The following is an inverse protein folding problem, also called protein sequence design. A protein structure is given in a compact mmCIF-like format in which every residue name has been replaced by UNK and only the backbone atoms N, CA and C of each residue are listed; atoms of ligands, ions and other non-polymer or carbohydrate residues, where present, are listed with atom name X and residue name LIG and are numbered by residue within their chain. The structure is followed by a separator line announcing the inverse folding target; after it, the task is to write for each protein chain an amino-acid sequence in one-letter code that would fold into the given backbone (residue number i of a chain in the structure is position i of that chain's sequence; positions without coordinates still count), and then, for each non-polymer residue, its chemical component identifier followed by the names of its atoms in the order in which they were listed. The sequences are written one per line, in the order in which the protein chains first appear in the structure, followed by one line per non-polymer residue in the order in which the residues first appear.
data_IF_157098691918
#
_entry.id   IF_157098691918
#
_cell.length_a   1.000
_cell.length_b   1.000
_cell.length_c   1.000
_cell.angle_alpha   90.00
_cell.angle_beta   90.00
_cell.angle_gamma   90.00
#
_symmetry.space_group_name_H-M   'P 1'
#
loop_
_entity.id
_entity.type
_entity.pdbx_description
1 polymer ?
#
# COMPACT_ATOMS: atom_id res chain seq x y z
N UNK A 1 20.32 5.15 -2.01
CA UNK A 1 19.76 3.16 -2.63
C UNK A 1 18.44 3.25 -2.27
N UNK A 2 17.76 3.38 -3.61
CA UNK A 2 16.00 3.23 -2.74
C UNK A 2 15.31 1.90 -2.04
N UNK A 3 16.37 0.82 -1.50
CA UNK A 3 16.10 -0.28 -1.04
C UNK A 3 16.67 -0.64 0.29
N UNK A 4 15.89 -1.06 1.08
CA UNK A 4 16.16 -1.65 2.47
C UNK A 4 15.57 -3.38 2.43
N UNK A 5 16.86 -3.86 2.26
CA UNK A 5 16.56 -5.57 2.36
C UNK A 5 16.43 -6.55 3.43
N UNK A 6 16.33 -5.27 5.20
CA UNK A 6 15.67 -5.20 6.35
C UNK A 6 14.21 -5.70 5.91
N UNK A 7 12.97 -4.92 5.44
CA UNK A 7 12.44 -4.96 5.36
C UNK A 7 11.32 -5.64 4.34
N UNK A 8 12.49 -6.51 3.62
CA UNK A 8 12.23 -7.15 2.34
C UNK A 8 11.49 -8.40 2.62
N UNK A 9 10.42 -9.25 1.97
CA UNK A 9 9.77 -10.24 2.74
C UNK A 9 9.37 -10.94 1.66
N UNK A 10 9.15 -12.15 1.28
CA UNK A 10 8.37 -12.81 0.53
C UNK A 10 7.37 -13.90 0.85
N UNK A 11 5.79 -13.72 0.73
CA UNK A 11 4.38 -13.82 1.37
C UNK A 11 4.01 -15.48 0.79
N UNK A 12 4.78 -15.51 -0.53
CA UNK A 12 4.40 -17.25 -1.07
C UNK A 12 4.01 -18.33 0.15
N UNK A 13 3.54 -19.35 -0.46
CA UNK A 13 3.01 -20.36 0.45
C UNK A 13 4.19 -20.52 0.89
N UNK A 14 5.93 -21.14 0.32
CA UNK A 14 6.97 -21.57 1.22
C UNK A 14 7.25 -20.85 2.31
N UNK A 15 7.36 -19.15 1.85
CA UNK A 15 8.06 -18.62 2.87
C UNK A 15 6.68 -18.20 4.08
N UNK A 16 5.80 -17.99 3.91
CA UNK A 16 4.82 -17.45 4.59
C UNK A 16 3.43 -18.80 4.53
N UNK A 17 3.75 -19.70 5.21
CA UNK A 17 2.66 -20.92 4.87
C UNK A 17 1.28 -20.83 5.74
N UNK A 18 0.34 -21.67 5.04
CA UNK A 18 -1.01 -21.35 5.11
C UNK A 18 -1.14 -21.68 7.20
N UNK A 19 -0.38 -22.08 8.11
CA UNK A 19 -0.34 -22.33 9.24
C UNK A 19 0.04 -20.73 10.73
N UNK A 20 0.62 -19.79 9.52
CA UNK A 20 0.72 -18.33 9.89
C UNK A 20 -0.26 -17.88 9.97
N UNK A 21 -0.66 -16.83 11.00
CA UNK A 21 -1.72 -15.97 10.45
C UNK A 21 -1.73 -14.70 9.90
N UNK A 22 -3.17 -15.02 9.25
CA UNK A 22 -3.77 -13.88 8.15
C UNK A 22 -4.07 -12.38 8.33
N UNK A 23 -3.82 -12.57 9.68
CA UNK A 23 -4.09 -10.88 10.35
C UNK A 23 -3.02 -10.65 11.32
N UNK A 24 -2.30 -9.63 11.34
CA UNK A 24 -1.90 -8.57 12.16
C UNK A 24 -2.06 -7.93 12.90
N UNK A 25 -1.60 -7.50 14.35
CA UNK A 25 -1.58 -6.23 15.02
C UNK A 25 -0.76 -5.65 15.26
N UNK A 26 -0.51 -4.18 14.93
CA UNK A 26 0.40 -3.18 14.65
C UNK A 26 -0.14 -1.97 15.49
N UNK A 27 0.66 -0.97 16.66
CA UNK A 27 0.06 -0.05 16.96
C UNK A 27 -1.40 -0.40 17.33
N UNK A 28 -1.66 -1.32 17.85
CA UNK A 28 -3.25 -1.22 18.55
C UNK A 28 -4.31 -1.32 17.09
N UNK A 29 -3.70 -1.58 15.72
CA UNK A 29 -4.44 -1.47 14.79
C UNK A 29 -3.88 -3.22 14.12
N UNK A 30 -5.27 -3.92 13.38
CA UNK A 30 -5.32 -4.87 12.51
C UNK A 30 -4.87 -4.98 11.41
N UNK A 31 -4.13 -5.34 10.96
CA UNK A 31 -4.04 -5.27 8.75
C UNK A 31 -4.18 -7.14 8.40
N UNK A 32 -3.92 -6.98 7.19
CA UNK A 32 -4.42 -8.51 6.25
C UNK A 32 -2.70 -8.76 5.73
N UNK A 33 -2.11 -9.63 6.13
CA UNK A 33 -1.06 -10.28 5.65
C UNK A 33 -1.09 -10.56 3.82
N UNK A 34 -0.33 -9.64 3.45
CA UNK A 34 -0.25 -9.64 2.01
C UNK A 34 0.61 -11.31 1.23
N UNK A 35 -0.55 -12.17 1.76
CA UNK A 35 -0.37 -13.71 1.21
C UNK A 35 -0.25 -13.83 -0.48
N UNK A 36 0.94 -14.17 -1.28
CA UNK A 36 1.36 -14.50 -2.31
C UNK A 36 2.09 -13.37 -2.78
N UNK A 37 2.25 -11.98 -2.16
CA UNK A 37 3.09 -11.38 -2.66
C UNK A 37 4.64 -10.94 -2.25
N UNK A 38 5.55 -10.34 -2.99
CA UNK A 38 6.44 -9.99 -2.53
C UNK A 38 7.46 -8.79 -2.07
N UNK A 39 7.13 -8.61 -0.63
CA UNK A 39 7.42 -7.25 -0.46
C UNK A 39 9.24 -6.63 -0.87
N UNK A 40 9.41 -5.42 -0.96
CA UNK A 40 11.07 -4.69 -1.28
C UNK A 40 11.01 -3.23 -0.42
N UNK A 41 11.27 -3.53 0.79
CA UNK A 41 11.69 -2.49 1.48
C UNK A 41 12.01 -1.36 0.58
N UNK A 42 11.48 -0.25 1.32
CA UNK A 42 11.75 1.54 0.32
C UNK A 42 12.75 2.14 1.35
N UNK A 43 13.77 2.75 0.84
CA UNK A 43 14.29 4.01 1.96
C UNK A 43 13.32 4.95 2.24
N UNK A 44 14.05 5.17 3.28
CA UNK A 44 13.35 6.12 4.70
C UNK A 44 14.33 6.96 4.78
N UNK A 45 13.59 8.33 5.13
CA UNK A 45 14.58 8.86 6.22
C UNK A 45 14.19 8.64 7.40
N UNK A 46 14.88 8.50 8.27
CA UNK A 46 15.40 7.63 9.15
C UNK A 46 15.16 8.14 10.59
N UNK A 47 15.44 9.66 10.78
CA UNK A 47 15.50 10.83 11.56
C UNK A 47 13.96 10.86 11.63
N UNK A 48 13.40 11.51 10.67
CA UNK A 48 11.92 11.28 10.61
C UNK A 48 10.88 10.39 10.91
N UNK A 49 11.65 9.30 10.62
CA UNK A 49 10.68 7.87 11.45
C UNK A 49 11.18 7.43 12.43
N UNK A 50 12.36 7.51 13.71
CA UNK A 50 12.64 7.80 14.72
C UNK A 50 11.98 8.42 15.56
N UNK A 51 12.33 10.01 15.27
CA UNK A 51 11.14 11.03 15.87
C UNK A 51 10.28 10.98 16.27
N UNK A 52 9.18 10.74 14.99
CA UNK A 52 7.56 9.80 15.28
C UNK A 52 7.43 8.78 15.06
N UNK A 53 8.32 7.78 15.77
CA UNK A 53 8.41 6.49 16.42
C UNK A 53 7.34 5.59 15.52
N UNK A 54 7.14 5.91 14.01
CA UNK A 54 6.43 5.55 12.92
C UNK A 54 6.16 4.29 12.63
N UNK A 55 7.37 3.27 13.38
CA UNK A 55 7.25 1.79 13.22
C UNK A 55 6.52 1.19 14.41
N UNK A 56 6.38 2.06 15.51
CA UNK A 56 5.81 1.44 16.76
C UNK A 56 4.23 2.00 16.39
N UNK A 57 4.33 3.46 16.28
CA UNK A 57 3.19 4.10 16.64
C UNK A 57 1.78 4.08 15.72
N UNK A 58 2.51 4.38 14.51
CA UNK A 58 1.65 4.38 13.10
C UNK A 58 1.00 2.91 12.49
N UNK A 59 -0.35 3.29 11.98
CA UNK A 59 -0.72 2.00 11.54
C UNK A 59 -0.18 1.14 10.41
N UNK A 60 -0.38 0.13 10.16
CA UNK A 60 -0.10 -0.53 9.20
C UNK A 60 -1.37 -0.28 7.75
N UNK A 61 -0.86 -0.01 6.61
CA UNK A 61 -2.62 0.54 5.57
C UNK A 61 -1.05 0.00 4.95
N UNK A 62 -2.44 -0.13 3.22
CA UNK A 62 -2.04 -0.61 1.79
C UNK A 62 -3.08 0.44 1.12
N UNK A 63 -1.94 0.97 0.10
CA UNK A 63 -2.30 1.62 -1.16
C UNK A 63 -1.56 0.95 -2.49
N UNK A 64 -3.30 0.55 -2.88
CA UNK A 64 -2.86 0.23 -4.65
C UNK A 64 -2.63 1.21 -5.35
N UNK A 65 -1.82 1.29 -6.75
CA UNK A 65 -1.44 1.80 -7.44
C UNK A 65 -1.47 1.24 -8.95
N UNK A 66 -1.02 2.06 -10.09
CA UNK A 66 -0.39 1.73 -11.10
C UNK A 66 1.07 1.63 -11.24
N UNK A 67 1.98 1.01 -11.83
CA UNK A 67 3.36 0.62 -11.95
C UNK A 67 3.68 2.12 -12.56
N UNK A 68 3.09 2.88 -13.15
CA UNK A 68 3.58 4.60 -14.11
C UNK A 68 3.56 5.56 -12.95
N UNK A 69 2.59 5.33 -11.74
CA UNK A 69 2.50 6.18 -10.37
C UNK A 69 3.38 5.60 -9.79
N UNK A 70 3.63 5.15 -9.58
CA UNK A 70 4.55 3.99 -8.45
C UNK A 70 6.05 4.46 -8.62
N UNK A 71 6.62 5.05 -9.62
CA UNK A 71 7.61 5.79 -9.80
C UNK A 71 7.51 6.86 -9.44
N UNK A 72 6.93 7.89 -9.27
CA UNK A 72 6.40 9.52 -9.12
C UNK A 72 6.21 9.15 -7.48
N UNK A 73 5.68 8.26 -6.98
CA UNK A 73 5.50 8.24 -5.43
C UNK A 73 6.68 7.54 -4.50
N UNK A 74 7.54 6.81 -5.50
CA UNK A 74 8.74 6.21 -4.47
C UNK A 74 9.41 7.85 -4.99
N UNK A 75 9.87 8.60 -5.98
CA UNK A 75 10.90 9.28 -5.99
C UNK A 75 10.11 10.39 -5.16
N UNK A 76 9.47 10.76 -4.87
CA UNK A 76 8.66 11.71 -3.98
C UNK A 76 8.93 11.38 -2.52
N UNK A 77 9.10 10.13 -2.06
CA UNK A 77 9.18 9.57 -0.63
C UNK A 77 8.03 9.60 -0.03
N UNK A 78 6.64 9.93 -0.48
CA UNK A 78 5.40 10.60 0.19
C UNK A 78 4.02 10.50 -1.07
N UNK A 79 3.28 9.80 -0.69
CA UNK A 79 2.01 9.93 -1.35
C UNK A 79 1.58 11.38 -1.79
N UNK A 80 1.50 11.62 -3.18
CA UNK A 80 0.73 13.04 -3.40
C UNK A 80 -0.29 12.99 -3.18
N UNK A 81 -1.23 14.28 -3.25
CA UNK A 81 -2.37 14.78 -3.20
C UNK A 81 -2.58 14.96 -4.89
N UNK A 82 -4.06 14.68 -5.06
CA UNK A 82 -4.30 15.17 -6.82
C UNK A 82 -4.14 16.37 -6.68
N UNK A 83 -3.21 17.06 -8.11
CA UNK A 83 -3.01 18.28 -8.51
C UNK A 83 -1.83 18.82 -7.76
N UNK A 84 -1.03 17.81 -7.06
CA UNK A 84 0.29 18.37 -6.32
C UNK A 84 1.05 18.15 -7.61
N UNK A 85 2.36 19.47 -7.18
CA UNK A 85 3.91 19.55 -8.28
C UNK A 85 4.40 18.44 -7.52
N UNK A 86 5.09 17.85 -8.96
CA UNK A 86 5.96 16.35 -8.50
C UNK A 86 7.78 16.80 -8.99
N UNK A 87 8.06 16.21 -8.32
CA UNK A 87 9.92 16.49 -8.83
C UNK A 87 10.07 16.61 -10.24
N UNK A 88 9.27 16.20 -11.28
CA UNK A 88 9.81 15.69 -12.11
C UNK A 88 8.95 17.12 -13.03
N UNK A 89 8.33 18.01 -12.41
CA UNK A 89 7.24 19.55 -12.90
C UNK A 89 5.78 18.86 -13.06
N UNK A 90 5.37 17.58 -13.61
CA UNK A 90 4.61 17.25 -13.96
C UNK A 90 3.20 17.50 -12.19
N UNK A 91 2.29 17.12 -12.45
CA UNK A 91 1.04 17.52 -12.02
C UNK A 91 0.86 15.41 -11.23
N UNK A 92 0.52 15.12 -10.28
CA UNK A 92 0.00 14.37 -9.66
C UNK A 92 -1.52 13.81 -9.87
N UNK A 93 -1.87 13.66 -11.10
CA UNK A 93 -3.35 13.16 -12.20
C UNK A 93 -3.75 11.73 -10.96
N UNK A 94 -4.94 11.84 -10.54
CA UNK A 94 -5.43 10.42 -9.92
C UNK A 94 -6.62 10.72 -10.67
N UNK A 95 -7.49 9.65 -11.27
CA UNK A 95 -9.36 9.67 -12.01
C UNK A 95 -9.77 9.52 -10.47
N UNK A 96 -9.88 10.05 -9.84
CA UNK A 96 -10.51 9.72 -8.17
C UNK A 96 -11.53 11.23 -8.35
N UNK A 97 -12.57 10.89 -8.18
CA UNK A 97 -13.91 11.84 -7.56
C UNK A 97 -13.55 12.96 -6.33
N UNK A 98 -12.86 12.59 -5.66
CA UNK A 98 -12.34 12.98 -4.37
C UNK A 98 -10.80 13.74 -4.67
N UNK A 99 -10.42 14.71 -5.05
CA UNK A 99 -9.09 15.25 -5.02
C UNK A 99 -8.58 15.73 -4.14
N UNK A 100 -9.01 15.70 -2.47
CA UNK A 100 -8.53 16.23 -1.30
C UNK A 100 -8.22 14.88 -0.13
N UNK A 101 -7.84 14.29 -0.83
CA UNK A 101 -7.52 13.03 0.43
C UNK A 101 -7.09 11.92 -0.62
N UNK A 102 -5.98 11.33 0.81
CA UNK A 102 -5.58 10.02 0.35
C UNK A 102 -5.86 8.98 0.59
N UNK A 103 -6.28 8.13 0.21
CA UNK A 103 -7.22 6.71 0.34
C UNK A 103 -5.82 5.26 0.55
N UNK A 104 -6.37 4.93 1.54
CA UNK A 104 -5.58 3.62 2.36
C UNK A 104 -6.46 2.49 2.76
N UNK A 105 -5.94 0.87 3.15
CA UNK A 105 -6.93 -0.29 3.17
C UNK A 105 -5.79 -0.51 4.79
N UNK A 106 -6.34 -1.14 5.59
CA UNK A 106 -5.39 -1.93 6.42
C UNK A 106 -5.80 -3.48 5.75
N UNK A 107 -6.18 -3.48 4.17
CA UNK A 107 -6.60 -5.09 3.88
C UNK A 107 -5.98 -4.75 2.57
N UNK A 108 -5.22 -5.67 2.60
CA UNK A 108 -4.22 -5.64 0.88
C UNK A 108 -5.22 -6.46 -0.44
N UNK A 109 -5.87 -7.10 0.31
CA UNK A 109 -7.49 -7.85 -0.57
C UNK A 109 -8.24 -6.53 -0.82
N UNK A 110 -8.56 -5.60 -0.44
CA UNK A 110 -9.31 -4.53 -0.65
C UNK A 110 -8.07 -3.54 -1.60
N UNK A 111 -6.95 -3.13 -1.11
CA UNK A 111 -5.77 -2.56 -2.10
C UNK A 111 -5.47 -2.94 -3.10
N UNK A 112 -6.00 -4.29 -3.24
CA UNK A 112 -5.42 -5.11 -4.59
C UNK A 112 -6.85 -5.58 -5.50
N UNK A 113 -7.80 -4.45 -5.40
CA UNK A 113 -8.69 -4.43 -6.20
C UNK A 113 -8.62 -3.59 -7.57
N UNK A 114 -9.09 -4.17 -8.48
CA UNK A 114 -8.62 -3.77 -9.86
C UNK A 114 -8.71 -2.12 -10.19
N UNK A 115 -9.76 -1.62 -9.57
CA UNK A 115 -10.68 -0.27 -9.86
C UNK A 115 -9.55 0.65 -8.59
N UNK A 116 -8.47 0.45 -7.86
CA UNK A 116 -7.82 0.53 -7.14
C UNK A 116 -6.57 0.59 -7.54
N UNK A 117 -6.31 -0.74 -8.07
CA UNK A 117 -4.55 -1.47 -8.23
C UNK A 117 -4.95 -1.88 -9.56
N UNK A 118 -5.13 -1.26 -10.48
CA UNK A 118 -5.08 -1.40 -11.86
C UNK A 118 -3.95 -3.04 -12.54
N UNK A 119 -4.37 -3.84 -12.99
CA UNK A 119 -3.38 -5.47 -13.23
C UNK A 119 -2.83 -4.33 -15.09
N UNK A 120 -1.90 -5.22 -14.61
CA UNK A 120 -0.67 -4.77 -15.74
C UNK A 120 -0.35 -6.27 -16.41
N UNK A 121 -0.81 -6.53 -17.51
CA UNK A 121 -0.14 -8.04 -18.21
C UNK A 121 1.20 -7.90 -18.87
N UNK A 122 1.72 -8.59 -18.53
CA UNK A 122 2.92 -8.80 -19.61
C UNK A 122 3.53 -10.10 -20.26
N UNK A 123 4.24 -10.46 -21.19
CA UNK A 123 4.14 -11.62 -21.78
C UNK A 123 5.92 -11.72 -21.40
N UNK A 124 6.71 -13.07 -20.55
CA UNK A 124 7.47 -13.14 -19.67
C UNK A 124 8.14 -14.71 -20.66
N UNK A 125 8.95 -14.95 -21.45
CA UNK A 125 9.14 -16.34 -22.04
C UNK A 125 7.87 -17.05 -22.60
N UNK A 126 7.23 -16.47 -23.42
CA UNK A 126 6.04 -17.17 -24.22
C UNK A 126 4.92 -17.41 -22.87
N UNK A 127 5.19 -16.74 -21.79
CA UNK A 127 3.95 -17.14 -20.92
C UNK A 127 3.06 -15.54 -20.56
N UNK A 128 1.88 -15.14 -20.10
CA UNK A 128 1.57 -14.28 -19.90
C UNK A 128 1.30 -14.17 -18.22
N UNK A 129 2.07 -12.95 -17.91
CA UNK A 129 1.85 -12.82 -16.14
C UNK A 129 1.02 -11.29 -15.95
N UNK A 130 -0.15 -11.69 -14.97
CA UNK A 130 -0.59 -10.71 -14.56
C UNK A 130 0.08 -9.97 -13.13
N UNK A 131 -0.03 -8.84 -13.59
CA UNK A 131 1.52 -7.81 -12.27
C UNK A 131 0.00 -6.91 -11.35
N UNK A 132 0.40 -6.79 -10.05
CA UNK A 132 -0.10 -6.05 -9.38
C UNK A 132 1.03 -5.04 -8.43
N UNK A 133 0.74 -3.71 -7.96
CA UNK A 133 1.85 -3.32 -6.96
C UNK A 133 0.84 -2.71 -6.15
N UNK A 134 0.99 -2.88 -5.17
CA UNK A 134 0.44 -1.94 -3.79
C UNK A 134 1.79 -1.79 -2.91
N UNK A 135 2.07 -0.10 -2.60
CA UNK A 135 2.65 0.51 -1.25
C UNK A 135 1.88 -0.01 0.23
N UNK A 136 3.05 -0.65 0.68
CA UNK A 136 2.55 -1.05 2.08
C UNK A 136 2.81 0.56 2.69
N UNK A 137 2.77 0.78 3.52
CA UNK A 137 2.58 1.97 4.04
C UNK A 137 2.52 2.22 5.61
N UNK A 138 2.51 3.03 6.57
CA UNK A 138 2.55 3.81 7.64
C UNK A 138 1.44 4.93 7.47
N UNK A 139 0.59 4.72 8.37
CA UNK A 139 -0.34 5.78 8.52
C UNK A 139 -0.59 6.62 9.83
N UNK A 140 -0.19 7.70 10.22
CA UNK A 140 -0.95 8.21 11.53
C UNK A 140 -1.57 8.27 11.77
N UNK A 141 -1.90 7.59 13.50
CA UNK A 141 -3.73 7.28 13.93
C UNK A 141 -3.90 8.89 13.75
N UNK A 142 -3.76 9.81 14.23
CA UNK A 142 -4.39 11.09 14.41
C UNK A 142 -5.08 11.16 13.19
N UNK A 143 -4.65 11.40 11.95
CA UNK A 143 -5.26 11.81 10.94
C UNK A 143 -5.75 11.03 10.27
N UNK A 144 -6.29 9.39 10.34
CA UNK A 144 -7.09 8.70 10.20
C UNK A 144 -8.50 8.52 10.04
N UNK A 145 -9.12 8.78 8.87
CA UNK A 145 -10.80 8.72 9.49
C UNK A 145 -11.01 7.66 8.37
N UNK A 146 -12.48 6.68 9.06
CA UNK A 146 -12.69 5.20 8.63
C UNK A 146 -13.91 5.45 7.83
N UNK A 147 -14.39 4.50 6.70
CA UNK A 147 -15.24 4.69 5.87
C UNK A 147 -15.53 2.96 6.08
N UNK A 148 -17.23 2.74 6.06
CA UNK A 148 -17.48 1.50 4.82
C UNK A 148 -16.83 1.70 3.31
N UNK A 149 -16.39 0.54 3.05
CA UNK A 149 -16.15 0.11 1.58
C UNK A 149 -17.67 0.68 0.42
N UNK A 150 -18.30 0.70 0.82
CA UNK A 150 -20.04 0.34 0.11
C UNK A 150 -19.50 -0.56 -0.43
N UNK A 151 -19.20 -1.38 -0.53
CA UNK A 151 -18.65 -2.99 -1.44
C UNK A 151 -18.53 -3.91 -0.46
N UNK A 152 -19.98 -4.94 0.10
CA UNK A 152 -19.96 -6.41 0.62
C UNK A 152 -18.74 -7.38 0.43
N UNK A 153 -18.20 -8.19 1.53
CA UNK A 153 -17.16 -8.90 1.45
C UNK A 153 -16.28 -8.22 0.64
N UNK A 154 -15.14 -7.09 0.04
CA UNK A 154 -14.02 -6.73 -0.33
C UNK A 154 -12.91 -7.28 0.61
N UNK A 155 -13.30 -7.78 1.98
CA UNK A 155 -12.35 -8.21 2.89
C UNK A 155 -12.94 -9.58 3.85
N UNK A 156 -13.00 -10.48 3.88
CA UNK A 156 -13.66 -11.52 4.89
C UNK A 156 -13.17 -11.28 6.39
N UNK A 157 -11.42 -10.80 6.29
CA UNK A 157 -10.69 -11.03 7.58
C UNK A 157 -10.71 -9.65 8.41
N UNK A 158 -11.19 -8.45 7.87
CA UNK A 158 -11.34 -7.43 8.42
C UNK A 158 -13.25 -6.55 8.57
N UNK A 159 -13.52 -6.18 9.68
CA UNK A 159 -15.12 -5.35 9.42
C UNK A 159 -15.14 -4.78 7.98
N UNK A 160 -16.04 -4.62 7.73
CA UNK A 160 -16.04 -3.60 6.53
C UNK A 160 -16.49 -2.22 6.58
N UNK A 161 -16.68 -1.66 7.47
CA UNK A 161 -16.66 -0.67 8.05
C UNK A 161 -15.53 -0.05 8.66
N UNK A 162 -13.89 -0.31 8.59
CA UNK A 162 -13.10 -0.73 9.29
C UNK A 162 -12.06 -0.73 7.76
N UNK A 163 -12.32 -0.97 6.89
CA UNK A 163 -11.94 -1.36 5.80
C UNK A 163 -11.48 -0.14 4.31
N UNK A 164 -11.79 0.88 4.28
CA UNK A 164 -11.49 2.34 3.71
C UNK A 164 -10.80 3.00 4.78
N UNK A 165 -9.87 3.72 4.31
CA UNK A 165 -9.59 4.93 5.49
C UNK A 165 -8.96 6.10 4.74
N UNK A 166 -9.17 7.23 4.78
CA UNK A 166 -8.39 8.54 4.43
C UNK A 166 -8.44 9.30 5.18
N UNK A 167 -7.14 10.11 4.69
CA UNK A 167 -6.88 11.61 5.45
C UNK A 167 -6.72 12.60 4.13
N UNK A 168 -7.13 13.91 4.78
CA UNK A 168 -6.49 15.31 4.11
C UNK A 168 -4.87 15.78 4.31
N UNK A 169 -4.82 15.21 5.57
CA UNK A 169 -3.33 15.72 6.43
C UNK A 169 -1.88 15.36 5.55
N UNK A 170 -1.38 16.32 5.24
CA UNK A 170 -0.29 15.75 4.18
C UNK A 170 0.99 14.96 5.24
N UNK A 171 1.86 13.75 4.50
CA UNK A 171 2.87 13.60 5.25
C UNK A 171 2.06 12.59 6.25
N UNK A 172 0.66 12.51 6.26
CA UNK A 172 0.22 10.99 7.52
C UNK A 172 0.30 9.95 6.79
N UNK A 173 0.69 9.94 5.81
CA UNK A 173 1.31 8.27 4.98
C UNK A 173 2.55 8.08 4.74
N UNK A 174 3.21 7.47 4.64
CA UNK A 174 4.18 7.09 4.71
C UNK A 174 4.50 5.63 3.84
N UNK A 175 4.89 5.33 2.61
CA UNK A 175 5.42 4.03 2.12
C UNK A 175 6.24 3.46 2.79
N UNK A 176 6.10 2.75 3.24
CA UNK A 176 7.83 1.59 3.79
C UNK A 176 8.10 0.81 3.18
N UNK A 177 7.52 -0.01 1.94
CA UNK A 177 7.38 -1.31 1.00
C UNK A 177 6.66 -1.39 -0.08
N UNK A 178 7.48 -1.50 -0.94
CA UNK A 178 6.49 -2.04 -2.20
C UNK A 178 5.92 -3.48 -2.54
N UNK A 179 5.21 -3.66 -2.49
CA UNK A 179 4.55 -5.00 -2.77
C UNK A 179 4.57 -5.91 -3.94
N UNK A 180 4.82 -6.25 -4.69
CA UNK A 180 4.50 -7.14 -6.37
C UNK A 180 3.85 -8.23 -5.72
N UNK A 181 2.60 -8.37 -6.79
CA UNK A 181 1.95 -9.77 -7.24
C UNK A 181 2.23 -9.91 -8.61
N UNK A 182 2.57 -11.45 -8.64
CA UNK A 182 2.87 -11.96 -9.94
C UNK A 182 1.76 -12.85 -10.49
N UNK A 183 0.95 -13.42 -11.23
CA UNK A 183 -0.15 -14.45 -11.56
C UNK A 183 -0.14 -14.85 -12.71
N UNK A 184 0.38 -15.80 -12.86
CA UNK A 184 -0.16 -16.63 -14.49
C UNK A 184 -1.18 -16.04 -15.13
N UNK A 185 -1.51 -16.21 -15.99
CA UNK A 185 -2.78 -15.64 -16.76
C UNK A 185 -2.89 -16.78 -17.56
#
# INVERSE_FOLDING_TARGET
AYFNRHFSRCYCSNCYGPSKPNVLTTANSKFTVPRGWVSFGIQLDKAFASDNGIFKNWYTTFYGTSKDKLSEIIRNRFIPFPGDDLLSGEKFILNLSDQNHVYTSPSINYASLSHVCPVDRMNINNNFYDFQVVLRCKQNPADVQKFASGKPNACELLPNDNIQWKTDQRSSVLPISLLIRATKS
#
